data_IF_783477630786
#
_entry.id   IF_783477630786
#
_cell.length_a   1.000
_cell.length_b   1.000
_cell.length_c   1.000
_cell.angle_alpha   90.00
_cell.angle_beta   90.00
_cell.angle_gamma   90.00
#
_symmetry.space_group_name_H-M   'P 1'
#
loop_
_entity.id
_entity.type
_entity.pdbx_description
1 polymer ?
#
# COMPACT_ATOMS: atom_id res chain seq x y z
N UNK A 1 -2.55 -10.95 -18.11
CA UNK A 1 -2.72 -10.13 -16.70
C UNK A 1 -1.87 -8.84 -16.56
N UNK A 2 -2.49 -7.92 -15.17
CA UNK A 2 -1.59 -6.57 -15.23
C UNK A 2 -0.16 -7.06 -15.01
N UNK A 3 0.74 -5.61 -15.85
CA UNK A 3 2.44 -5.36 -15.42
C UNK A 3 2.41 -5.24 -13.67
N UNK A 4 3.67 -5.44 -12.89
CA UNK A 4 3.64 -4.72 -12.13
C UNK A 4 3.73 -3.40 -11.82
N UNK A 5 4.02 -2.64 -13.18
CA UNK A 5 4.71 -0.99 -13.49
C UNK A 5 3.06 -0.95 -13.46
N UNK A 6 2.00 -1.32 -13.94
CA UNK A 6 0.73 -1.15 -14.27
C UNK A 6 -0.26 -0.91 -12.69
N UNK A 7 0.12 -2.17 -11.80
CA UNK A 7 0.00 -2.19 -10.47
C UNK A 7 -0.34 -1.16 -9.74
N UNK A 8 1.54 -0.51 -9.60
CA UNK A 8 2.11 0.38 -8.62
C UNK A 8 1.39 1.66 -9.25
N UNK A 9 1.25 1.88 -10.97
CA UNK A 9 0.90 3.13 -11.25
C UNK A 9 -0.55 3.35 -10.68
N UNK A 10 -1.57 2.38 -11.01
CA UNK A 10 -3.01 2.32 -10.47
C UNK A 10 -2.98 2.61 -8.70
N UNK A 11 -2.18 1.87 -7.88
CA UNK A 11 -2.15 2.81 -6.35
C UNK A 11 -2.05 3.61 -6.23
N UNK A 12 -0.79 4.15 -7.07
CA UNK A 12 0.03 6.11 -6.79
C UNK A 12 -1.12 6.70 -7.54
N UNK A 13 -2.49 6.29 -8.33
CA UNK A 13 -3.26 7.20 -8.99
C UNK A 13 -4.91 7.59 -7.61
N UNK A 14 -4.26 6.52 -6.69
CA UNK A 14 -5.72 6.13 -6.46
C UNK A 14 -5.71 6.63 -5.04
N UNK A 15 -4.15 7.00 -4.10
CA UNK A 15 -3.49 7.80 -3.19
C UNK A 15 -3.53 9.23 -3.34
N UNK A 16 -3.29 9.66 -4.74
CA UNK A 16 -3.63 11.17 -4.65
C UNK A 16 -4.79 11.68 -4.69
N UNK A 17 -5.61 10.85 -4.29
CA UNK A 17 -7.38 11.73 -3.74
C UNK A 17 -7.91 10.97 -2.67
N UNK A 18 -6.56 10.50 -2.33
CA UNK A 18 -6.47 9.74 -0.24
C UNK A 18 -6.26 10.67 0.70
N UNK A 19 -6.32 10.84 1.91
CA UNK A 19 -5.78 11.70 3.13
C UNK A 19 -4.20 10.66 3.64
N UNK A 20 -3.70 10.20 2.47
CA UNK A 20 -2.49 9.62 2.87
C UNK A 20 -1.09 10.71 2.30
N UNK A 21 0.29 10.85 3.16
CA UNK A 21 1.23 11.06 3.06
C UNK A 21 2.23 10.30 2.32
N UNK A 22 2.20 9.25 2.81
CA UNK A 22 3.51 8.17 2.07
C UNK A 22 2.19 6.86 1.80
N UNK A 23 3.39 6.32 0.73
CA UNK A 23 2.75 4.89 0.16
C UNK A 23 3.91 4.16 0.03
N UNK A 24 4.58 2.79 0.91
CA UNK A 24 5.30 1.71 0.01
C UNK A 24 4.69 0.84 -0.16
N UNK A 25 5.23 0.07 -1.28
CA UNK A 25 5.28 -1.28 -1.28
C UNK A 25 6.46 -1.91 -1.16
N UNK A 26 5.72 -3.50 -0.13
CA UNK A 26 6.97 -4.19 0.39
C UNK A 26 6.21 -5.60 0.25
N UNK A 27 7.30 -6.52 0.14
CA UNK A 27 6.90 -8.23 0.33
C UNK A 27 7.46 -8.63 -1.02
N UNK A 28 6.34 -9.48 -1.32
CA UNK A 28 6.91 -10.47 -2.90
C UNK A 28 6.97 -9.74 -4.25
N UNK A 29 5.91 -8.18 -3.92
CA UNK A 29 6.33 -7.30 -5.05
C UNK A 29 7.58 -6.42 -4.97
N UNK A 30 8.09 -6.36 -3.88
CA UNK A 30 9.07 -5.32 -3.44
C UNK A 30 10.40 -6.66 -4.09
N UNK A 31 10.13 -7.95 -3.65
CA UNK A 31 11.49 -9.04 -4.71
C UNK A 31 11.49 -9.23 -5.34
N UNK A 32 10.38 -8.95 -6.22
CA UNK A 32 10.06 -9.22 -7.69
C UNK A 32 10.14 -11.05 -7.49
N UNK A 33 9.58 -11.45 -6.64
CA UNK A 33 8.96 -13.00 -6.65
C UNK A 33 7.49 -13.39 -6.28
N UNK A 34 6.94 -12.24 -6.90
CA UNK A 34 5.43 -12.14 -6.84
C UNK A 34 5.13 -13.20 -7.81
N UNK A 35 3.73 -13.71 -7.98
CA UNK A 35 2.98 -14.56 -8.93
C UNK A 35 1.39 -14.10 -8.95
N UNK A 36 1.09 -15.07 -9.66
CA UNK A 36 -0.44 -14.53 -10.23
C UNK A 36 -1.67 -14.52 -8.77
N UNK A 37 -0.92 -15.47 -7.98
CA UNK A 37 -2.01 -15.09 -6.67
C UNK A 37 -1.11 -14.29 -5.80
N UNK A 38 -0.16 -13.79 -5.74
CA UNK A 38 0.32 -12.76 -4.79
C UNK A 38 -0.24 -11.66 -4.56
N UNK A 39 -1.10 -11.30 -3.10
CA UNK A 39 -1.08 -10.59 -2.22
C UNK A 39 -0.66 -9.19 -2.42
N UNK A 40 -1.35 -7.78 -2.44
CA UNK A 40 -0.30 -6.72 -2.74
C UNK A 40 0.21 -5.73 -1.59
N UNK A 41 0.98 -6.16 -0.85
CA UNK A 41 1.45 -5.49 0.71
C UNK A 41 1.72 -4.05 0.67
N UNK A 42 1.01 -3.18 0.79
CA UNK A 42 1.25 -1.72 1.18
C UNK A 42 1.10 -1.08 2.58
N UNK A 43 2.85 0.05 2.57
CA UNK A 43 2.40 0.58 3.87
C UNK A 43 1.95 1.61 3.73
N UNK A 44 1.52 2.37 4.63
CA UNK A 44 1.11 3.75 3.97
C UNK A 44 1.12 4.34 5.56
N UNK A 45 1.03 6.01 5.23
CA UNK A 45 1.50 7.14 6.11
C UNK A 45 0.07 8.16 5.99
N UNK A 46 -0.80 8.05 6.84
CA UNK A 46 -1.94 9.08 6.60
C UNK A 46 -1.55 10.47 7.23
N UNK A 47 -1.70 10.98 6.57
CA UNK A 47 -2.22 12.76 7.19
C UNK A 47 -2.76 12.71 8.34
N UNK A 48 -2.14 13.28 9.54
CA UNK A 48 -2.76 12.78 10.75
C UNK A 48 -3.39 14.31 11.01
N UNK A 49 -3.50 15.15 10.31
CA UNK A 49 -4.29 16.64 10.14
C UNK A 49 -5.27 15.79 9.61
N UNK A 50 -5.69 15.51 9.18
CA UNK A 50 -6.83 14.73 8.79
C UNK A 50 -7.49 13.31 9.57
N UNK A 51 -8.60 13.85 9.91
CA UNK A 51 -9.68 12.78 10.94
C UNK A 51 -9.52 10.94 9.73
N UNK A 52 -9.16 10.17 10.08
CA UNK A 52 -9.14 9.37 9.22
C UNK A 52 -9.80 8.03 10.40
N UNK A 53 -11.08 7.25 9.99
CA UNK A 53 -12.00 6.89 11.21
C UNK A 53 -11.07 5.01 10.17
N UNK A 54 -11.58 4.32 11.02
CA UNK A 54 -11.51 2.91 10.36
C UNK A 54 -12.56 2.55 8.96
N UNK A 55 -13.85 3.28 9.21
CA UNK A 55 -14.62 3.33 7.69
C UNK A 55 -13.89 4.01 6.68
N UNK A 56 -13.23 5.03 6.76
CA UNK A 56 -12.57 4.60 5.27
C UNK A 56 -11.01 4.49 4.83
N UNK A 57 -10.50 3.71 6.07
CA UNK A 57 -9.04 2.51 5.88
C UNK A 57 -10.11 1.30 5.37
N UNK A 58 -10.99 0.83 5.89
CA UNK A 58 -12.02 -0.30 5.17
C UNK A 58 -12.31 -0.10 3.88
N UNK A 59 -12.69 1.29 3.89
CA UNK A 59 -13.00 1.54 2.20
C UNK A 59 -12.25 1.63 1.23
N UNK A 60 -10.63 2.20 1.95
CA UNK A 60 -9.75 2.03 0.66
C UNK A 60 -9.04 1.02 0.68
N UNK A 61 -8.91 -0.46 1.59
CA UNK A 61 -8.79 -1.62 1.15
C UNK A 61 -9.47 -2.03 0.25
N UNK A 62 -10.75 -2.04 0.03
CA UNK A 62 -11.93 -2.72 -0.84
C UNK A 62 -11.55 -2.02 -2.13
N UNK A 63 -11.78 -0.54 -2.32
CA UNK A 63 -11.23 -0.16 -3.22
C UNK A 63 -10.21 -0.84 -4.20
N UNK A 64 -9.10 -0.77 -3.33
CA UNK A 64 -7.79 -0.99 -4.01
C UNK A 64 -7.96 -2.60 -4.80
N UNK A 65 -8.88 -3.40 -3.68
CA UNK A 65 -9.13 -4.69 -4.33
C UNK A 65 -9.64 -4.63 -5.44
N UNK A 66 -10.99 -4.14 -5.64
CA UNK A 66 -11.75 -4.07 -6.49
C UNK A 66 -10.95 -3.33 -7.67
N UNK A 67 -10.24 -2.47 -7.69
CA UNK A 67 -9.49 -1.86 -8.83
C UNK A 67 -8.21 -2.89 -9.63
N UNK A 68 -7.08 -3.43 -8.15
CA UNK A 68 -6.64 -4.64 -8.64
C UNK A 68 -6.97 -5.61 -9.18
N UNK A 69 -7.97 -5.88 -8.78
CA UNK A 69 -8.50 -7.68 -8.78
C UNK A 69 -7.44 -8.55 -7.93
N UNK A 70 -7.27 -8.33 -7.22
CA UNK A 70 -6.57 -9.27 -6.25
C UNK A 70 -6.46 -8.74 -5.24
N UNK A 71 -6.35 -9.62 -4.03
CA UNK A 71 -6.19 -9.08 -2.31
C UNK A 71 -4.96 -7.98 -2.47
N UNK A 72 -5.27 -6.93 -1.30
CA UNK A 72 -4.29 -6.02 -0.88
C UNK A 72 -4.16 -6.33 0.78
N UNK A 73 -2.86 -6.61 1.00
CA UNK A 73 -2.89 -6.01 2.41
C UNK A 73 -2.61 -4.52 2.71
N UNK A 74 -3.67 -4.00 3.40
CA UNK A 74 -3.03 -1.95 3.56
C UNK A 74 -2.86 -2.44 5.36
N UNK A 75 -1.61 -2.06 5.64
CA UNK A 75 -0.96 -1.42 6.77
C UNK A 75 -0.64 -0.19 6.98
N UNK A 76 -1.32 0.79 8.41
CA UNK A 76 -0.75 1.75 8.16
C UNK A 76 0.54 1.78 9.31
N UNK A 77 1.23 2.84 8.71
CA UNK A 77 2.55 2.79 9.38
C UNK A 77 2.65 3.18 10.64
N UNK A 78 3.29 2.45 11.83
CA UNK A 78 3.32 2.35 13.33
C UNK A 78 2.42 1.40 13.79
N UNK A 79 1.65 0.51 12.99
CA UNK A 79 0.90 -0.45 13.55
C UNK A 79 1.43 -1.87 13.55
N UNK A 80 2.70 -2.07 13.29
CA UNK A 80 3.45 -3.36 12.61
C UNK A 80 3.85 -3.38 13.94
N UNK A 81 4.22 -4.72 14.14
CA UNK A 81 4.62 -5.29 14.94
C UNK A 81 6.43 -5.31 14.83
N UNK A 82 6.99 -5.09 16.02
CA UNK A 82 8.46 -4.95 15.65
C UNK A 82 9.19 -5.51 15.04
N UNK A 83 8.90 -7.13 14.80
CA UNK A 83 9.42 -8.16 14.09
C UNK A 83 9.21 -8.33 12.49
N UNK A 84 7.96 -8.05 12.69
CA UNK A 84 7.40 -7.22 10.66
C UNK A 84 7.66 -6.07 10.22
N UNK A 85 7.84 -4.92 11.13
CA UNK A 85 8.07 -3.49 10.82
C UNK A 85 9.82 -3.62 10.19
N UNK A 86 10.45 -4.86 11.47
CA UNK A 86 11.98 -4.73 10.85
C UNK A 86 12.38 -5.51 9.53
N UNK A 87 11.58 -6.23 9.60
CA UNK A 87 11.33 -7.31 8.26
C UNK A 87 11.23 -6.47 7.37
N UNK A 88 9.56 -5.58 6.86
CA UNK A 88 9.16 -4.63 5.75
C UNK A 88 10.48 -3.79 5.77
N UNK A 89 11.05 -2.99 6.95
CA UNK A 89 11.80 -2.19 6.63
C UNK A 89 13.09 -2.39 5.39
N UNK A 90 13.29 -3.58 5.10
CA UNK A 90 14.58 -4.18 4.50
C UNK A 90 14.42 -4.29 2.86
N UNK A 91 12.82 -4.51 2.62
CA UNK A 91 12.48 -4.38 1.22
C UNK A 91 11.16 -3.31 0.88
N UNK A 92 10.94 -1.80 2.22
CA UNK A 92 10.19 -1.35 1.36
C UNK A 92 10.82 -0.39 0.48
N UNK A 93 9.47 -0.01 -0.58
CA UNK A 93 9.78 0.81 -1.77
C UNK A 93 8.84 1.82 -1.82
N UNK A 94 9.15 3.51 -1.74
CA UNK A 94 8.41 4.55 -1.98
C UNK A 94 7.72 4.27 -3.31
N UNK A 95 6.63 4.11 -3.53
CA UNK A 95 6.04 4.26 -4.84
C UNK A 95 5.08 5.62 -5.00
N UNK A 96 4.82 6.26 -3.90
CA UNK A 96 3.59 7.75 -3.98
C UNK A 96 4.45 8.40 -2.70
N UNK A 97 4.82 9.85 -2.42
CA UNK A 97 4.54 10.69 -1.65
C UNK A 97 4.13 11.79 -2.06
N UNK A 98 3.58 12.44 -1.09
CA UNK A 98 2.22 13.69 -1.23
C UNK A 98 3.33 14.90 -1.32
N UNK A 99 3.77 15.83 -2.18
CA UNK A 99 4.50 16.80 -2.37
C UNK A 99 6.15 16.80 -2.91
N UNK A 100 5.83 15.60 -3.59
CA UNK A 100 7.23 15.28 -4.59
C UNK A 100 6.78 16.19 -6.21
#
# INVERSE_FOLDING_TARGET
>A
MMTNQAITQQIVDYFKTQPVVKVWIFGSYARGEENAQSDVDLLIQFDHSTPIGLFSFVRMHRELEERLGRKVDLVEEGTLRPAAAAAAAKDLKIIYERGA
#
